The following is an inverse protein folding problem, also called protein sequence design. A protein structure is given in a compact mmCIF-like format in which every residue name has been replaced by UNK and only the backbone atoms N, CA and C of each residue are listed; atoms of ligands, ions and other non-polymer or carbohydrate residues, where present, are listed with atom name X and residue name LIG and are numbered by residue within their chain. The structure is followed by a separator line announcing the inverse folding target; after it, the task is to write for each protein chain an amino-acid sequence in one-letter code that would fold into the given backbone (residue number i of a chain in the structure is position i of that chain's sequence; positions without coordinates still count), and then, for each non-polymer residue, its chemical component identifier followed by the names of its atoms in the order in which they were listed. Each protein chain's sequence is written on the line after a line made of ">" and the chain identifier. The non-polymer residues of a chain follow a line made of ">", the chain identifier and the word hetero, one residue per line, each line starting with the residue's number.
data_IF_604059670122
#
_entry.id   IF_604059670122
#
_cell.length_a   1.000
_cell.length_b   1.000
_cell.length_c   1.000
_cell.angle_alpha   90.00
_cell.angle_beta   90.00
_cell.angle_gamma   90.00
#
_symmetry.space_group_name_H-M   'P 1'
#
loop_
_entity.id
_entity.type
_entity.pdbx_description
1 polymer ?
#
# COMPACT_ATOMS: atom_id res chain seq x y z
N UNK A 1 -22.53 -17.63 -4.31
CA UNK A 1 -21.15 -17.20 -4.68
C UNK A 1 -21.09 -17.76 -6.10
N UNK A 2 -19.81 -16.88 -6.24
CA UNK A 2 -19.18 -18.19 -7.72
C UNK A 2 -17.64 -18.38 -6.52
N UNK A 3 -17.62 -19.70 -7.36
CA UNK A 3 -16.29 -20.39 -6.99
C UNK A 3 -14.88 -19.97 -6.69
N UNK A 4 -14.64 -18.53 -6.83
CA UNK A 4 -13.45 -17.72 -6.88
C UNK A 4 -13.23 -17.05 -5.55
N UNK A 5 -11.70 -17.32 -5.24
CA UNK A 5 -10.91 -16.37 -3.84
C UNK A 5 -10.59 -15.35 -4.89
N UNK A 6 -11.24 -14.65 -3.00
CA UNK A 6 -10.83 -13.05 -2.84
C UNK A 6 -9.21 -12.99 -2.12
N UNK A 7 -8.67 -12.42 -3.23
CA UNK A 7 -7.37 -12.36 -2.95
C UNK A 7 -6.87 -10.73 -2.65
N UNK A 8 -6.65 -10.47 -1.33
CA UNK A 8 -6.20 -9.05 -0.90
C UNK A 8 -4.60 -8.75 -0.72
N UNK A 9 -4.39 -7.97 -1.94
CA UNK A 9 -2.97 -7.80 -2.08
C UNK A 9 -2.78 -6.43 -1.07
N UNK A 10 -2.30 -6.98 0.47
CA UNK A 10 -2.12 -5.86 1.41
C UNK A 10 -0.45 -5.32 1.64
N UNK A 11 0.39 -5.61 0.56
CA UNK A 11 2.19 -5.20 0.62
C UNK A 11 2.10 -3.53 0.73
N UNK A 12 0.90 -2.73 0.49
CA UNK A 12 1.29 -1.49 0.89
C UNK A 12 0.11 -0.85 1.89
N UNK A 13 -1.14 -1.32 2.10
CA UNK A 13 -1.74 -1.28 2.61
C UNK A 13 -2.03 -1.72 4.61
N UNK A 14 -1.29 -3.21 4.46
CA UNK A 14 -1.39 -3.77 5.53
C UNK A 14 -0.10 -3.48 6.83
N UNK A 15 -0.90 -3.17 7.55
CA UNK A 15 0.82 -2.56 8.65
C UNK A 15 0.90 -1.41 8.63
N UNK A 16 0.37 -0.48 7.04
CA UNK A 16 0.26 1.05 7.08
C UNK A 16 -0.31 1.65 7.51
N UNK A 17 -1.97 1.40 7.32
CA UNK A 17 -2.76 2.31 7.67
C UNK A 17 -3.43 2.08 8.62
N UNK A 18 -3.16 0.73 9.48
CA UNK A 18 -3.94 0.12 10.79
C UNK A 18 -2.97 -0.87 10.78
N UNK A 19 -2.65 -1.53 12.33
CA UNK A 19 -2.23 -2.97 12.89
C UNK A 19 -2.94 -3.74 12.31
N UNK A 20 -2.20 -4.72 11.63
CA UNK A 20 -3.08 -6.13 10.74
C UNK A 20 -3.41 -5.16 9.36
N UNK A 21 -4.01 -6.10 8.77
CA UNK A 21 -4.80 -5.72 7.59
C UNK A 21 -5.84 -4.78 7.58
N UNK A 22 -5.57 -3.72 6.56
CA UNK A 22 -6.82 -3.02 6.17
C UNK A 22 -7.94 -3.54 6.10
N UNK A 23 -8.22 -4.66 5.12
CA UNK A 23 -9.80 -5.70 5.22
C UNK A 23 -10.88 -4.80 5.05
N UNK A 24 -11.62 -5.27 6.66
CA UNK A 24 -13.14 -4.98 6.62
C UNK A 24 -13.19 -3.34 6.53
N UNK A 25 -12.38 -2.56 7.06
CA UNK A 25 -12.49 -1.24 6.92
C UNK A 25 -12.23 -1.00 5.63
N UNK A 26 -11.39 -0.76 4.73
CA UNK A 26 -11.50 -0.18 3.57
C UNK A 26 -12.09 -0.98 2.04
N UNK A 27 -12.20 -2.39 2.60
CA UNK A 27 -12.80 -3.30 1.36
C UNK A 27 -14.00 -3.86 2.08
N UNK A 28 -14.52 -3.94 2.67
CA UNK A 28 -16.26 -4.07 2.88
C UNK A 28 -16.24 -5.72 3.07
N UNK A 29 -15.13 -6.95 2.99
CA UNK A 29 -14.96 -7.55 2.88
C UNK A 29 -13.65 -8.46 3.55
N UNK A 30 -13.81 -9.79 4.54
CA UNK A 30 -12.57 -10.18 4.40
C UNK A 30 -12.03 -11.19 3.40
N UNK A 31 -10.45 -11.05 2.89
CA UNK A 31 -10.61 -11.92 2.09
C UNK A 31 -10.29 -13.47 1.92
N UNK A 32 -10.60 -14.54 1.11
CA UNK A 32 -9.69 -15.73 1.38
C UNK A 32 -8.63 -15.56 1.44
N UNK A 33 -7.97 -14.96 0.69
CA UNK A 33 -5.75 -15.07 1.31
C UNK A 33 -5.58 -13.53 0.74
N UNK A 34 -4.51 -13.23 1.62
CA UNK A 34 -4.04 -11.82 1.38
C UNK A 34 -2.24 -11.85 1.58
N UNK A 35 -1.92 -11.18 0.83
CA UNK A 35 -0.58 -10.83 0.66
C UNK A 35 -0.21 -9.68 1.32
N UNK A 36 1.31 -9.55 2.06
CA UNK A 36 1.85 -9.16 3.06
C UNK A 36 3.26 -8.56 2.35
N UNK A 37 3.72 -7.69 3.01
CA UNK A 37 5.48 -7.17 2.31
C UNK A 37 5.71 -5.67 3.32
N UNK A 38 6.85 -5.37 2.90
CA UNK A 38 6.90 -3.57 2.93
C UNK A 38 6.83 -3.81 4.94
N UNK A 39 6.30 -2.60 5.29
CA UNK A 39 5.45 -2.54 6.59
C UNK A 39 6.12 -3.31 7.54
N UNK A 40 5.31 -4.43 7.37
CA UNK A 40 5.53 -5.75 7.89
C UNK A 40 7.29 -6.67 8.13
N UNK A 41 7.90 -6.19 7.22
CA UNK A 41 9.35 -6.56 7.36
C UNK A 41 10.45 -5.19 7.78
N UNK A 42 9.98 -4.18 8.28
CA UNK A 42 10.73 -3.40 8.92
C UNK A 42 12.41 -2.87 8.17
N UNK A 43 11.97 -2.75 6.43
CA UNK A 43 12.73 -2.58 5.37
C UNK A 43 13.86 -3.99 5.08
N UNK A 44 13.66 -5.22 5.95
CA UNK A 44 13.84 -6.63 5.41
C UNK A 44 13.13 -7.17 4.08
N UNK A 45 14.09 -7.89 3.33
CA UNK A 45 12.99 -8.66 2.23
C UNK A 45 12.06 -9.95 2.57
N UNK A 46 11.19 -9.40 2.52
CA UNK A 46 9.99 -10.51 3.04
C UNK A 46 8.53 -10.10 2.44
N UNK A 47 8.13 -11.35 1.71
CA UNK A 47 6.83 -11.63 1.42
C UNK A 47 6.03 -12.34 2.36
N UNK A 48 4.52 -12.23 2.06
CA UNK A 48 3.87 -12.82 3.38
C UNK A 48 2.48 -13.29 2.82
N UNK A 49 2.41 -14.33 2.50
CA UNK A 49 0.70 -15.00 1.69
C UNK A 49 -0.08 -15.92 3.45
N UNK A 50 -1.01 -15.64 3.32
CA UNK A 50 -2.17 -16.39 4.30
C UNK A 50 -3.16 -16.24 3.92
N UNK A 51 -4.41 -16.82 5.13
CA UNK A 51 -5.55 -16.42 4.65
C UNK A 51 -6.03 -17.34 5.31
N UNK A 52 -7.22 -18.18 4.55
CA UNK A 52 -8.57 -19.32 5.57
C UNK A 52 -7.28 -20.30 5.46
N UNK A 53 -7.86 -21.29 6.80
CA UNK A 53 -7.15 -22.30 7.71
C UNK A 53 -7.55 -23.34 6.12
N UNK A 54 -8.64 -23.76 5.54
CA UNK A 54 -9.03 -24.81 4.80
C UNK A 54 -8.03 -24.71 3.62
N UNK A 55 -7.60 -23.34 2.97
CA UNK A 55 -7.07 -22.94 2.13
C UNK A 55 -5.47 -23.04 2.13
N UNK A 56 -5.20 -22.82 3.28
CA UNK A 56 -3.73 -23.02 3.98
C UNK A 56 -3.18 -24.53 3.83
N UNK A 57 -4.08 -24.98 4.60
CA UNK A 57 -4.21 -26.46 4.71
C UNK A 57 -3.57 -27.13 3.80
N UNK A 58 -3.65 -26.79 2.21
CA UNK A 58 -3.39 -27.65 1.28
C UNK A 58 -1.77 -26.99 0.85
N UNK A 59 -1.14 -26.05 1.25
CA UNK A 59 0.19 -25.54 0.89
C UNK A 59 1.23 -26.74 2.25
N UNK A 60 0.47 -27.45 3.32
CA UNK A 60 0.82 -28.33 4.07
C UNK A 60 1.79 -29.45 3.47
N UNK A 61 3.16 -30.12 3.30
CA UNK A 61 3.53 -31.25 2.95
C UNK A 61 3.18 -32.63 3.31
N UNK A 62 2.82 -32.81 2.78
CA UNK A 62 2.08 -34.08 2.47
C UNK A 62 0.26 -34.04 2.41
N UNK A 63 -0.16 -33.65 2.66
CA UNK A 63 -1.52 -32.71 2.47
C UNK A 63 -2.48 -33.72 1.50
N UNK A 64 -3.56 -34.41 1.58
CA UNK A 64 -4.66 -35.43 0.06
C UNK A 64 -4.98 -33.82 -0.48
N UNK A 65 -4.61 -34.10 -1.71
CA UNK A 65 -5.44 -32.81 -2.67
C UNK A 65 -4.20 -31.93 -2.59
N UNK A 66 -2.67 -32.02 -2.14
CA UNK A 66 -2.02 -30.28 -1.21
C UNK A 66 -1.47 -30.05 -2.90
N UNK A 67 -1.11 -28.79 -2.31
CA UNK A 67 -0.77 -27.96 -3.60
C UNK A 67 1.01 -27.08 -3.18
N UNK A 68 1.90 -27.41 -4.02
CA UNK A 68 2.78 -27.18 -3.72
C UNK A 68 2.92 -25.89 -3.59
N UNK A 69 2.87 -25.00 -2.50
CA UNK A 69 3.68 -23.84 -2.44
C UNK A 69 5.38 -23.95 -2.20
N UNK A 70 5.65 -23.01 -3.56
CA UNK A 70 7.46 -22.27 -3.27
C UNK A 70 7.66 -21.71 -2.01
N UNK A 71 9.08 -22.38 -2.26
CA UNK A 71 10.04 -21.19 -1.14
C UNK A 71 11.05 -21.34 -1.99
N UNK A 72 11.84 -20.62 -1.07
CA UNK A 72 13.46 -20.22 -2.05
C UNK A 72 14.23 -19.89 -0.58
N UNK A 73 15.60 -19.87 -1.55
CA UNK A 73 17.16 -20.01 0.00
C UNK A 73 16.64 -18.94 0.62
N UNK A 74 15.73 -17.57 0.70
CA UNK A 74 15.90 -16.41 1.95
C UNK A 74 14.66 -16.71 2.42
N UNK A 75 13.76 -17.71 2.27
CA UNK A 75 12.63 -17.90 2.65
C UNK A 75 12.78 -18.31 3.89
N UNK A 76 11.85 -17.55 5.22
CA UNK A 76 11.94 -17.64 6.76
C UNK A 76 13.71 -17.59 7.29
N UNK A 77 14.20 -16.70 6.54
CA UNK A 77 15.07 -16.19 7.04
C UNK A 77 15.95 -16.14 8.08
N UNK A 78 16.23 -16.25 8.65
CA UNK A 78 15.96 -15.69 10.28
C UNK A 78 16.58 -14.91 10.72
N UNK A 79 17.48 -13.36 9.89
CA UNK A 79 17.42 -12.29 10.40
C UNK A 79 16.24 -11.18 10.18
N UNK A 80 15.56 -11.92 8.59
CA UNK A 80 13.90 -11.44 8.22
C UNK A 80 12.89 -11.42 9.27
N UNK A 81 13.11 -12.40 10.00
CA UNK A 81 11.99 -12.98 10.88
C UNK A 81 12.02 -12.20 11.85
N UNK A 82 13.73 -12.25 13.14
CA UNK A 82 13.84 -11.54 13.75
C UNK A 82 13.53 -9.89 13.68
N UNK A 83 13.74 -9.45 13.01
CA UNK A 83 13.60 -7.87 12.07
C UNK A 83 12.12 -7.67 12.20
N UNK A 84 11.51 -8.78 11.47
CA UNK A 84 9.69 -8.22 11.21
C UNK A 84 8.90 -8.80 12.81
N UNK A 85 9.23 -9.86 13.72
CA UNK A 85 8.91 -10.02 14.51
C UNK A 85 8.78 -8.55 15.91
N UNK A 86 10.55 -8.19 15.83
CA UNK A 86 10.55 -6.68 16.34
C UNK A 86 9.45 -5.85 15.83
N UNK A 87 9.51 -5.40 14.83
CA UNK A 87 8.80 -4.43 13.80
C UNK A 87 7.10 -4.82 14.29
N UNK A 88 7.07 -5.82 13.99
CA UNK A 88 5.57 -6.09 14.40
C UNK A 88 5.03 -5.93 16.02
N UNK A 89 5.32 -6.10 17.01
CA UNK A 89 5.76 -5.86 18.35
C UNK A 89 5.75 -4.49 18.42
N UNK A 90 6.49 -3.93 18.05
CA UNK A 90 6.90 -2.14 18.33
C UNK A 90 5.56 -1.54 17.21
N UNK A 91 5.04 -1.95 16.01
CA UNK A 91 3.28 -1.56 15.91
C UNK A 91 2.65 -2.21 16.70
N UNK A 92 2.52 -3.32 17.32
CA UNK A 92 1.34 -3.52 18.06
C UNK A 92 1.15 -2.24 19.65
N UNK A 93 2.57 -1.83 20.00
CA UNK A 93 2.87 -1.20 21.00
C UNK A 93 2.02 0.29 20.56
N UNK A 94 2.45 0.59 19.15
CA UNK A 94 1.73 1.92 18.73
C UNK A 94 0.51 1.62 17.79
N UNK A 95 -0.38 1.26 18.09
CA UNK A 95 -1.43 0.78 17.42
C UNK A 95 -2.10 2.38 17.69
N UNK A 96 -2.35 2.89 18.58
CA UNK A 96 -2.83 4.16 18.77
C UNK A 96 -2.26 5.27 17.62
N UNK A 97 -1.45 5.15 17.12
CA UNK A 97 -0.66 6.49 16.55
C UNK A 97 -1.16 6.50 14.74
N UNK A 98 -1.76 5.16 14.59
CA UNK A 98 -2.19 5.37 13.20
C UNK A 98 -3.38 5.92 12.76
N UNK A 99 -4.12 6.27 13.60
CA UNK A 99 -5.09 7.21 13.44
C UNK A 99 -4.68 8.81 13.49
N UNK A 100 -3.54 9.56 14.65
CA UNK A 100 -2.85 10.50 13.89
C UNK A 100 -2.09 10.66 12.62
N UNK A 101 -1.40 9.55 12.08
CA UNK A 101 -0.51 9.80 11.00
C UNK A 101 -1.69 9.57 9.92
N UNK A 102 -2.71 8.70 9.73
CA UNK A 102 -3.33 8.44 8.84
C UNK A 102 -4.19 10.57 8.19
N UNK A 103 -5.07 10.87 9.39
CA UNK A 103 -5.03 12.00 9.82
C UNK A 103 -4.18 13.40 9.09
N UNK A 104 -3.10 13.00 9.70
CA UNK A 104 -2.08 13.76 8.97
C UNK A 104 -1.90 13.68 7.83
N UNK A 105 -1.78 12.42 7.12
CA UNK A 105 -1.91 12.36 5.91
C UNK A 105 -2.69 13.00 4.80
N UNK A 106 -3.94 12.40 5.17
CA UNK A 106 -5.49 13.07 4.41
C UNK A 106 -5.52 14.78 4.73
N UNK A 107 -4.98 15.28 6.12
CA UNK A 107 -5.01 17.12 6.20
C UNK A 107 -3.85 17.35 4.71
N UNK A 108 -2.93 16.90 4.89
CA UNK A 108 -1.77 17.32 3.52
C UNK A 108 -2.24 17.15 2.42
N UNK A 109 -2.91 15.84 1.73
CA UNK A 109 -3.35 15.68 0.60
C UNK A 109 -4.73 16.75 0.18
N UNK A 110 -5.22 16.79 1.25
CA UNK A 110 -6.69 17.94 1.60
C UNK A 110 -5.65 19.57 1.03
N UNK A 111 -5.32 19.69 2.19
CA UNK A 111 -4.57 21.07 1.69
C UNK A 111 -3.92 21.34 0.14
N UNK A 112 -3.16 20.20 0.15
CA UNK A 112 -2.21 20.44 -1.29
C UNK A 112 -3.77 20.69 -2.23
N UNK A 113 -4.62 19.76 -2.05
CA UNK A 113 -5.30 19.91 -3.18
C UNK A 113 -6.43 20.70 -3.70
N UNK A 114 -6.43 21.61 -2.45
CA UNK A 114 -7.03 23.19 -2.35
C UNK A 114 -6.37 24.26 -2.81
N UNK A 115 -4.70 24.16 -2.67
CA UNK A 115 -4.23 24.94 -3.34
C UNK A 115 -3.90 25.05 -4.80
N UNK A 116 -4.03 23.78 -5.10
CA UNK A 116 -3.55 23.26 -6.88
C UNK A 116 -4.67 23.78 -7.27
N UNK A 117 -6.14 23.96 -6.43
CA UNK A 117 -7.29 24.00 -7.25
C UNK A 117 -7.27 25.24 -7.51
N UNK A 118 -6.92 26.73 -6.60
CA UNK A 118 -7.05 28.15 -6.51
C UNK A 118 -6.11 28.75 -7.19
N UNK A 119 -4.94 27.63 -7.85
CA UNK A 119 -4.05 27.91 -8.75
C UNK A 119 -4.43 27.19 -10.17
N UNK A 120 -5.58 26.42 -10.53
CA UNK A 120 -5.54 25.79 -11.33
C UNK A 120 -4.49 25.19 -12.21
N UNK A 121 -3.78 24.65 -10.94
CA UNK A 121 -2.97 23.76 -11.34
C UNK A 121 -3.09 22.50 -12.22
N UNK A 122 -2.30 22.12 -12.92
CA UNK A 122 -1.94 20.73 -13.24
C UNK A 122 -1.51 19.44 -12.62
N UNK A 123 -2.26 19.43 -11.78
CA UNK A 123 -1.23 18.33 -10.26
C UNK A 123 -2.63 17.93 -9.92
N UNK A 124 -2.69 16.60 -9.45
CA UNK A 124 -2.77 16.36 -8.25
C UNK A 124 -2.81 15.49 -7.34
N UNK A 125 -3.19 15.35 -6.14
CA UNK A 125 -2.82 14.79 -5.23
C UNK A 125 -3.88 13.37 -4.23
N UNK A 126 -3.50 12.48 -4.89
CA UNK A 126 -4.54 10.95 -4.49
C UNK A 126 -3.39 10.77 -3.79
N UNK A 127 -4.37 9.10 -2.80
CA UNK A 127 -3.86 8.40 -1.58
C UNK A 127 -5.04 8.17 -1.04
N UNK A 128 -5.18 7.85 0.34
CA UNK A 128 -6.03 6.99 1.67
C UNK A 128 -4.36 7.67 2.93
N UNK A 129 -5.42 7.96 3.97
CA UNK A 129 -4.65 7.87 5.50
C UNK A 129 -3.55 8.57 4.52
N UNK A 130 -2.27 7.75 5.11
CA UNK A 130 -1.05 8.12 5.56
C UNK A 130 -0.18 7.53 3.96
N UNK A 131 -1.15 7.19 3.07
CA UNK A 131 -0.78 6.93 1.66
C UNK A 131 -0.64 8.21 0.81
N UNK A 132 0.36 8.67 0.19
CA UNK A 132 0.18 10.60 -0.86
C UNK A 132 0.73 10.10 -1.98
N UNK A 133 0.31 10.36 -3.15
CA UNK A 133 0.51 10.34 -4.34
C UNK A 133 0.35 11.64 -5.11
N UNK A 134 1.35 12.63 -6.11
CA UNK A 134 1.26 13.47 -6.23
C UNK A 134 1.45 13.33 -7.98
N UNK A 135 0.81 13.58 -8.40
CA UNK A 135 0.77 13.75 -10.39
C UNK A 135 0.52 14.52 -11.32
N UNK A 136 1.07 14.74 -11.82
CA UNK A 136 1.33 16.21 -12.70
C UNK A 136 0.50 15.76 -13.88
N UNK A 137 -0.13 16.42 -14.65
CA UNK A 137 -1.26 15.80 -15.74
C UNK A 137 -0.79 17.00 -17.17
N UNK A 138 -1.36 16.19 -18.23
CA UNK A 138 -1.72 17.58 -19.05
C UNK A 138 -2.28 18.57 -18.89
N UNK A 139 -3.30 18.30 -18.50
CA UNK A 139 -4.05 19.46 -18.29
C UNK A 139 -4.85 19.54 -16.77
N UNK A 140 -5.48 20.40 -16.45
CA UNK A 140 -6.21 21.17 -14.79
C UNK A 140 -7.45 20.07 -15.17
N UNK A 141 -7.87 19.61 -13.77
CA UNK A 141 -9.12 18.60 -14.04
C UNK A 141 -10.39 19.46 -13.59
N UNK A 142 -10.99 19.02 -14.65
CA UNK A 142 -12.48 19.79 -14.76
C UNK A 142 -13.62 18.18 -13.74
N UNK A 143 -13.40 17.02 -13.45
CA UNK A 143 -14.23 16.44 -12.61
C UNK A 143 -13.14 15.71 -12.30
N UNK A 144 -13.82 15.26 -10.68
CA UNK A 144 -12.72 14.44 -9.94
C UNK A 144 -12.67 12.84 -10.61
N UNK A 145 -11.92 12.36 -10.55
CA UNK A 145 -10.86 11.14 -11.46
C UNK A 145 -11.72 9.80 -10.34
N UNK A 146 -12.41 8.92 -10.91
CA UNK A 146 -13.05 7.59 -10.44
C UNK A 146 -12.15 5.91 -10.40
N UNK A 147 -11.08 6.41 -11.61
CA UNK A 147 -10.71 5.34 -11.69
C UNK A 147 -9.00 5.56 -12.54
N UNK A 148 -8.20 4.40 -12.13
CA UNK A 148 -6.45 4.63 -12.79
C UNK A 148 -6.64 4.98 -14.22
N UNK A 149 -7.25 4.06 -15.15
CA UNK A 149 -7.13 4.74 -16.11
C UNK A 149 -7.66 5.85 -16.77
N UNK A 150 -8.41 6.88 -16.10
CA UNK A 150 -8.26 8.11 -16.15
C UNK A 150 -7.41 8.90 -15.14
N UNK A 151 -7.11 8.17 -14.68
CA UNK A 151 -5.47 9.33 -14.25
C UNK A 151 -4.39 8.97 -15.27
N UNK A 152 -4.12 7.64 -15.60
CA UNK A 152 -3.49 7.55 -16.60
C UNK A 152 -3.65 8.29 -18.12
N UNK A 153 -4.54 7.98 -18.66
CA UNK A 153 -5.00 9.52 -19.76
C UNK A 153 -4.44 10.38 -19.89
N UNK A 154 -4.32 11.18 -18.65
CA UNK A 154 -3.92 12.50 -18.17
C UNK A 154 -2.89 13.05 -17.81
N UNK A 155 -1.74 11.68 -17.11
CA UNK A 155 -0.96 11.50 -16.74
C UNK A 155 0.73 12.41 -17.70
N UNK A 156 1.16 13.35 -16.95
CA UNK A 156 2.06 14.17 -17.73
C UNK A 156 3.69 13.83 -17.60
N UNK A 157 3.97 12.51 -18.12
CA UNK A 157 5.51 11.85 -17.59
C UNK A 157 6.76 12.65 -17.92
N UNK A 158 6.73 13.70 -18.51
CA UNK A 158 7.78 14.70 -18.79
C UNK A 158 7.57 15.50 -17.52
N UNK A 159 6.68 16.02 -17.33
CA UNK A 159 6.17 17.09 -16.47
C UNK A 159 6.38 16.95 -14.64
N UNK A 160 6.01 15.26 -14.83
CA UNK A 160 6.42 14.31 -13.63
C UNK A 160 7.70 14.85 -13.54
N UNK A 161 8.63 13.92 -14.44
CA UNK A 161 10.06 13.95 -13.87
C UNK A 161 10.77 15.41 -13.89
N UNK A 162 10.01 16.62 -14.26
CA UNK A 162 10.44 17.67 -14.35
C UNK A 162 10.35 18.03 -12.87
N UNK A 163 9.10 18.31 -12.30
CA UNK A 163 8.68 18.23 -11.12
C UNK A 163 9.15 17.51 -9.71
N UNK A 164 9.45 16.11 -10.18
CA UNK A 164 10.26 15.56 -8.83
C UNK A 164 11.89 16.16 -9.06
N UNK A 165 12.26 16.20 -10.15
CA UNK A 165 13.81 17.00 -10.25
C UNK A 165 13.66 18.11 -9.31
N UNK A 166 12.88 18.65 -9.46
CA UNK A 166 12.89 20.33 -8.81
C UNK A 166 12.71 20.08 -7.36
N UNK A 167 11.60 19.30 -7.17
CA UNK A 167 11.60 18.44 -5.29
C UNK A 167 13.20 17.93 -4.86
N UNK A 168 13.27 16.97 -5.65
CA UNK A 168 14.96 16.83 -4.92
C UNK A 168 15.98 18.25 -4.95
N UNK A 169 16.25 18.94 -5.95
CA UNK A 169 16.76 20.21 -5.66
C UNK A 169 16.56 20.85 -4.42
N UNK A 170 15.08 21.21 -4.10
CA UNK A 170 14.47 21.50 -2.63
C UNK A 170 14.64 20.88 -1.81
N UNK A 171 15.70 19.76 -1.71
CA UNK A 171 15.71 18.94 -0.50
C UNK A 171 14.46 17.80 -0.20
N UNK A 172 13.50 18.03 -1.11
CA UNK A 172 12.59 16.69 -0.65
C UNK A 172 12.32 15.54 -1.68
N UNK A 173 12.71 14.28 -1.11
CA UNK A 173 13.12 12.94 -1.67
C UNK A 173 11.43 12.41 -1.48
N UNK A 174 11.04 12.16 -2.51
CA UNK A 174 9.19 11.46 -3.08
C UNK A 174 9.55 10.55 -4.05
N UNK A 175 10.80 9.74 -4.04
CA UNK A 175 10.80 8.45 -4.97
C UNK A 175 10.33 6.79 -4.66
N UNK A 176 9.77 6.80 -5.71
CA UNK A 176 8.85 5.52 -5.75
C UNK A 176 8.58 5.23 -6.98
#
# INVERSE_FOLDING_TARGET
>A
SRDILLIHDEIITGFRLRYGTAGDKLFGSEPDLLTLGKAAAGGMPLGVYGGREDIMGLAVPGAKGGRWVGGGTFSSHPLTMAAGIAVLERLQEKRNEYDRLNKMGDSFRTRLNDMLGEMNAPLIGTGYGSINFISCLSSPLDKPLKTPGQLGALFDHKMQDIFQGHLMQEGIFGYH
#
